data_IF_137367163727
#
_entry.id   IF_137367163727
#
_cell.length_a   1.000
_cell.length_b   1.000
_cell.length_c   1.000
_cell.angle_alpha   90.00
_cell.angle_beta   90.00
_cell.angle_gamma   90.00
#
_symmetry.space_group_name_H-M   'P 1'
#
loop_
_entity.id
_entity.type
_entity.pdbx_description
1 polymer ?
#
# COMPACT_ATOMS: atom_id res chain seq x y z
N UNK A 1 -7.90 -27.73 -17.24
CA UNK A 1 -6.70 -26.19 -17.19
C UNK A 1 -5.78 -27.12 -16.35
N UNK A 2 -3.96 -26.85 -16.50
CA UNK A 2 -3.50 -27.32 -15.93
C UNK A 2 -3.17 -26.22 -14.98
N UNK A 3 -2.73 -26.11 -13.59
CA UNK A 3 -3.00 -25.51 -12.18
C UNK A 3 -1.38 -24.60 -12.88
N UNK A 4 -1.51 -23.58 -12.22
CA UNK A 4 -0.56 -22.10 -12.74
C UNK A 4 0.85 -22.79 -11.61
N UNK A 5 1.70 -23.00 -12.37
CA UNK A 5 2.71 -23.03 -12.09
C UNK A 5 3.58 -22.27 -10.77
N UNK A 6 3.44 -22.74 -9.65
CA UNK A 6 3.90 -21.64 -8.47
C UNK A 6 4.86 -21.20 -8.47
N UNK A 7 6.26 -21.84 -9.45
CA UNK A 7 7.57 -21.08 -9.63
C UNK A 7 7.99 -19.63 -10.13
N UNK A 8 6.66 -18.85 -10.43
CA UNK A 8 7.01 -17.67 -11.01
C UNK A 8 6.39 -16.59 -10.21
N UNK A 9 6.07 -16.30 -9.05
CA UNK A 9 5.46 -15.42 -8.11
C UNK A 9 6.41 -13.96 -8.43
N UNK A 10 6.32 -13.52 -9.73
CA UNK A 10 6.59 -12.29 -9.99
C UNK A 10 5.61 -11.12 -9.26
N UNK A 11 4.91 -11.32 -9.57
CA UNK A 11 3.11 -10.48 -9.12
C UNK A 11 2.73 -11.05 -7.64
N UNK A 12 3.46 -10.36 -6.96
CA UNK A 12 2.58 -10.42 -5.47
C UNK A 12 1.30 -9.98 -4.33
N UNK A 13 0.22 -10.09 -4.54
CA UNK A 13 -0.96 -9.70 -3.90
C UNK A 13 -0.35 -8.59 -2.98
N UNK A 14 -1.35 -7.59 -3.36
CA UNK A 14 -1.26 -6.80 -1.70
C UNK A 14 -2.30 -6.92 -0.86
N UNK A 15 -1.98 -7.38 0.66
CA UNK A 15 -3.13 -7.52 1.45
C UNK A 15 -4.11 -7.11 1.49
N UNK A 16 -4.38 -5.99 1.29
CA UNK A 16 -5.51 -4.65 1.84
C UNK A 16 -6.62 -5.29 0.81
N UNK A 17 -6.31 -6.09 -0.18
CA UNK A 17 -7.69 -6.61 -1.05
C UNK A 17 -8.74 -7.25 -0.42
N UNK A 18 -9.87 -6.54 -0.75
CA UNK A 18 -11.09 -7.10 -0.48
C UNK A 18 -11.99 -8.18 -1.16
N UNK A 19 -11.04 -8.82 -2.10
CA UNK A 19 -11.28 -9.63 -3.22
C UNK A 19 -10.43 -11.14 -2.90
N UNK A 20 -10.89 -12.33 -3.65
CA UNK A 20 -10.03 -13.53 -4.06
C UNK A 20 -10.01 -13.53 -4.64
N UNK A 21 -9.94 -12.49 -5.96
CA UNK A 21 -9.12 -12.05 -7.05
C UNK A 21 -8.62 -11.09 -6.78
N UNK A 22 -7.16 -10.93 -6.54
CA UNK A 22 -6.65 -9.77 -6.19
C UNK A 22 -5.97 -8.85 -7.31
N UNK A 23 -6.30 -7.76 -7.71
CA UNK A 23 -6.39 -7.11 -8.55
C UNK A 23 -5.03 -5.87 -8.61
N UNK A 24 -4.87 -5.89 -7.51
CA UNK A 24 -3.36 -4.91 -7.01
C UNK A 24 -2.52 -5.81 -6.29
N UNK A 25 -1.73 -5.51 -7.32
CA UNK A 25 -0.06 -6.11 -7.38
C UNK A 25 1.09 -5.58 -6.98
N UNK A 26 2.15 -6.54 -6.44
CA UNK A 26 3.41 -5.38 -6.80
C UNK A 26 4.08 -6.35 -7.28
N UNK A 27 5.31 -5.94 -8.34
CA UNK A 27 6.12 -6.36 -9.45
C UNK A 27 7.08 -6.76 -8.61
N UNK A 28 7.52 -7.87 -8.00
CA UNK A 28 8.43 -8.10 -7.28
C UNK A 28 9.83 -8.09 -8.21
N UNK A 29 9.26 -8.28 -9.23
CA UNK A 29 11.11 -8.17 -9.95
C UNK A 29 10.92 -6.84 -10.53
N UNK A 30 10.35 -5.77 -10.33
CA UNK A 30 10.91 -4.21 -10.72
C UNK A 30 11.70 -3.46 -10.04
N UNK A 31 12.46 -2.74 -10.44
CA UNK A 31 13.52 -2.18 -10.14
C UNK A 31 13.63 -1.82 -8.71
N UNK A 32 14.59 -2.16 -7.61
CA UNK A 32 14.74 -1.93 -6.12
C UNK A 32 14.53 -0.32 -6.13
N UNK A 33 14.56 0.72 -6.75
CA UNK A 33 14.34 1.96 -6.79
C UNK A 33 13.22 2.22 -6.85
N UNK A 34 12.55 1.90 -7.95
CA UNK A 34 11.16 1.83 -8.35
C UNK A 34 10.28 1.32 -7.46
N UNK A 35 10.22 0.63 -6.90
CA UNK A 35 9.70 -0.18 -5.76
C UNK A 35 9.51 0.92 -4.36
N UNK A 36 10.88 1.02 -3.87
CA UNK A 36 11.22 1.71 -3.36
C UNK A 36 10.63 3.44 -3.23
N UNK A 37 10.31 3.89 -4.01
CA UNK A 37 9.53 5.27 -4.56
C UNK A 37 8.32 5.15 -4.69
N UNK A 38 7.45 3.89 -5.08
CA UNK A 38 6.04 3.60 -5.00
C UNK A 38 5.89 3.85 -3.61
N UNK A 39 6.85 3.31 -2.46
CA UNK A 39 6.76 2.78 -1.16
C UNK A 39 6.38 4.06 -0.54
N UNK A 40 7.51 4.98 -0.72
CA UNK A 40 7.89 6.41 -0.26
C UNK A 40 6.71 7.21 -0.93
N UNK A 41 6.02 7.30 -1.92
CA UNK A 41 5.00 7.71 -2.16
C UNK A 41 3.47 7.64 -1.40
N UNK A 42 3.34 6.41 -1.11
CA UNK A 42 2.35 6.13 -0.50
C UNK A 42 2.19 6.19 1.03
N UNK A 43 3.38 6.13 1.70
CA UNK A 43 3.77 6.75 3.11
C UNK A 43 3.70 8.23 3.44
N UNK A 44 4.47 8.82 2.27
CA UNK A 44 3.71 10.24 2.46
C UNK A 44 2.99 10.76 2.27
N UNK A 45 2.13 10.32 1.35
CA UNK A 45 0.68 10.31 0.94
C UNK A 45 -0.40 10.29 2.79
N UNK A 46 0.35 8.93 3.14
CA UNK A 46 -0.59 8.53 4.27
C UNK A 46 -0.54 9.78 5.58
N UNK A 47 1.32 10.06 5.34
CA UNK A 47 1.24 10.83 6.50
C UNK A 47 0.92 12.32 6.50
N UNK A 48 0.78 13.40 5.14
CA UNK A 48 0.23 14.19 4.51
C UNK A 48 -0.80 14.15 5.11
N UNK A 49 -2.32 12.95 4.65
CA UNK A 49 -3.30 12.94 4.91
C UNK A 49 -3.58 12.64 6.45
N UNK A 50 -3.21 12.21 7.55
CA UNK A 50 -2.90 12.12 9.26
C UNK A 50 -2.46 13.71 8.74
N UNK A 51 -1.80 14.30 8.90
CA UNK A 51 -1.56 15.68 9.39
C UNK A 51 -2.72 16.56 8.61
N UNK A 52 -3.56 16.18 8.02
CA UNK A 52 -4.62 16.69 7.55
C UNK A 52 -5.96 16.70 8.65
N UNK A 53 -6.04 14.94 8.83
CA UNK A 53 -6.68 14.56 9.87
C UNK A 53 -6.74 15.17 11.20
N UNK A 54 -5.38 15.65 11.53
CA UNK A 54 -5.17 15.99 13.10
C UNK A 54 -5.53 17.64 12.97
N UNK A 55 -5.24 17.84 12.25
CA UNK A 55 -5.47 19.27 11.90
C UNK A 55 -6.97 20.00 11.71
N UNK A 56 -7.52 19.10 11.13
CA UNK A 56 -9.30 19.34 11.14
C UNK A 56 -9.55 19.40 12.30
N UNK A 57 -10.38 20.56 12.59
CA UNK A 57 -10.93 20.74 13.53
C UNK A 57 -12.19 20.05 14.11
N UNK A 58 -12.53 19.06 15.05
CA UNK A 58 -13.59 17.55 15.08
C UNK A 58 -15.39 18.92 14.79
N UNK A 59 -15.03 19.86 14.75
CA UNK A 59 -16.15 21.02 14.49
C UNK A 59 -16.75 21.34 13.64
N UNK A 60 -15.56 20.87 12.37
CA UNK A 60 -15.79 20.84 10.83
C UNK A 60 -15.88 20.07 10.11
N UNK A 61 -15.26 18.82 9.88
CA UNK A 61 -15.73 17.62 9.62
C UNK A 61 -17.02 16.94 9.99
N UNK A 62 -17.47 16.61 8.73
CA UNK A 62 -18.78 15.34 8.89
C UNK A 62 -18.11 14.35 9.64
N UNK A 63 -18.59 13.88 10.89
CA UNK A 63 -17.84 12.70 11.44
C UNK A 63 -18.13 11.49 10.89
N UNK A 64 -18.77 11.35 9.76
CA UNK A 64 -19.15 10.22 8.68
C UNK A 64 -17.71 10.31 7.64
N UNK A 65 -17.12 11.38 7.57
CA UNK A 65 -15.79 11.20 6.76
C UNK A 65 -14.73 10.81 7.69
N UNK A 66 -14.59 10.67 8.67
CA UNK A 66 -13.29 10.36 9.74
C UNK A 66 -13.25 8.45 9.48
N UNK A 67 -14.20 7.81 8.94
CA UNK A 67 -14.12 6.33 8.54
C UNK A 67 -13.02 6.36 7.37
N UNK A 68 -13.72 7.39 6.50
CA UNK A 68 -13.59 7.41 5.21
C UNK A 68 -11.97 7.66 5.36
N UNK A 69 -11.56 8.53 6.01
CA UNK A 69 -9.98 9.01 5.72
C UNK A 69 -8.90 7.89 6.80
N UNK A 70 -9.53 7.28 7.91
CA UNK A 70 -8.71 6.35 8.55
C UNK A 70 -8.94 5.35 7.72
N UNK A 71 -9.75 4.81 6.47
CA UNK A 71 -9.90 3.40 6.00
C UNK A 71 -8.50 3.59 4.98
N UNK A 72 -8.26 5.16 4.20
CA UNK A 72 -7.11 5.57 3.20
C UNK A 72 -5.97 5.63 3.99
N UNK A 73 -6.14 5.79 5.08
CA UNK A 73 -4.66 6.34 5.96
C UNK A 73 -4.30 4.56 6.28
N UNK A 74 -5.24 3.97 6.56
CA UNK A 74 -4.70 2.27 6.74
C UNK A 74 -4.29 1.47 5.57
N UNK A 75 -4.87 1.78 4.31
CA UNK A 75 -5.09 1.38 2.97
C UNK A 75 -3.10 1.96 2.55
N UNK A 76 -3.00 3.02 2.54
CA UNK A 76 -1.98 3.27 2.11
C UNK A 76 -0.34 3.36 3.30
N UNK A 77 -0.93 2.94 4.43
CA UNK A 77 0.15 2.81 5.14
C UNK A 77 0.69 0.71 4.90
N UNK A 78 -0.22 0.09 4.73
CA UNK A 78 -0.43 -0.91 4.76
C UNK A 78 0.57 -1.67 3.13
N UNK A 79 0.25 -0.61 2.04
CA UNK A 79 0.68 -0.92 1.31
C UNK A 79 2.24 -0.57 0.91
N UNK A 80 2.31 0.74 1.36
CA UNK A 80 3.73 1.55 1.26
C UNK A 80 4.61 0.30 2.43
N UNK A 81 3.73 -0.18 3.87
CA UNK A 81 4.83 -1.33 3.93
C UNK A 81 5.15 -2.46 3.20
N UNK A 82 4.62 -2.96 2.98
CA UNK A 82 4.38 -3.95 1.92
C UNK A 82 5.47 -3.98 0.46
N UNK A 83 5.33 -2.21 0.34
CA UNK A 83 6.51 -2.35 -0.95
C UNK A 83 7.94 -1.84 -0.29
N UNK A 84 7.79 -1.07 0.39
CA UNK A 84 9.36 -1.46 1.47
C UNK A 84 9.69 -2.56 1.89
N UNK A 85 9.04 -3.84 1.75
CA UNK A 85 9.52 -4.80 2.62
C UNK A 85 10.28 -5.37 1.62
N UNK A 86 9.62 -5.36 0.53
CA UNK A 86 9.89 -6.02 -1.01
C UNK A 86 11.05 -5.44 -1.28
N UNK A 87 11.39 -3.84 -1.37
CA UNK A 87 12.37 -3.09 -1.93
C UNK A 87 13.37 -3.51 -1.17
N UNK A 88 13.39 -3.70 0.67
CA UNK A 88 14.79 -4.23 0.70
C UNK A 88 14.71 -5.60 0.90
N UNK A 89 14.13 -5.94 0.53
CA UNK A 89 14.55 -8.25 0.41
C UNK A 89 15.27 -7.63 -1.22
N UNK A 90 15.04 -7.00 -2.41
CA UNK A 90 15.60 -7.35 -3.61
C UNK A 90 16.90 -5.89 -3.16
N UNK A 91 16.94 -5.14 -2.35
CA UNK A 91 18.58 -4.31 -2.49
C UNK A 91 19.53 -4.93 -1.65
N UNK A 92 19.09 -6.14 -1.00
CA UNK A 92 19.97 -7.36 0.06
C UNK A 92 20.35 -7.90 -0.68
N UNK A 93 19.32 -8.61 -1.79
CA UNK A 93 19.88 -9.48 -2.67
C UNK A 93 20.94 -8.99 -3.78
#
# INVERSE_FOLDING_TARGET
MNPPDPSNNRYRPLKTSYSETPVLVIDTEAHPHAILDAARQRIRASSDLLETLYCLCFKQADVKDIPNIVNALYLLTQDGSELLEVARQRMTR
#
